data_IF_263224651020
#
_entry.id   IF_263224651020
#
_cell.length_a   1.000
_cell.length_b   1.000
_cell.length_c   1.000
_cell.angle_alpha   90.00
_cell.angle_beta   90.00
_cell.angle_gamma   90.00
#
_symmetry.space_group_name_H-M   'P 1'
#
loop_
_entity.id
_entity.type
_entity.pdbx_description
1 polymer ?
#
# COMPACT_ATOMS: atom_id res chain seq x y z
N UNK A 1 -18.56 -18.46 -56.80
CA UNK A 1 -18.27 -17.14 -55.95
C UNK A 1 -18.49 -18.33 -54.67
N UNK A 2 -16.98 -17.62 -54.13
CA UNK A 2 -16.62 -18.23 -52.61
C UNK A 2 -16.89 -17.28 -51.60
N UNK A 3 -17.88 -17.44 -50.71
CA UNK A 3 -17.64 -15.97 -49.69
C UNK A 3 -16.32 -16.78 -48.64
N UNK A 4 -15.84 -15.81 -48.30
CA UNK A 4 -14.74 -16.29 -47.63
C UNK A 4 -15.17 -15.48 -45.90
N UNK A 5 -15.85 -16.07 -45.27
CA UNK A 5 -15.85 -15.44 -43.90
C UNK A 5 -14.93 -15.18 -43.03
N UNK A 6 -14.48 -14.20 -42.47
CA UNK A 6 -13.02 -13.66 -42.08
C UNK A 6 -13.90 -13.69 -40.15
N UNK A 7 -13.18 -14.99 -39.69
CA UNK A 7 -13.16 -15.20 -38.04
C UNK A 7 -12.87 -13.79 -37.60
N UNK A 8 -13.49 -12.69 -37.10
CA UNK A 8 -12.92 -11.55 -36.20
C UNK A 8 -12.53 -12.56 -35.10
N UNK A 9 -11.37 -12.86 -34.44
CA UNK A 9 -11.16 -13.07 -33.06
C UNK A 9 -11.09 -11.87 -32.10
N UNK A 10 -11.49 -12.05 -31.04
CA UNK A 10 -12.08 -11.10 -29.86
C UNK A 10 -10.84 -11.65 -29.07
N UNK A 11 -9.62 -10.70 -28.99
CA UNK A 11 -8.75 -11.05 -28.47
C UNK A 11 -9.47 -10.43 -26.95
N UNK A 12 -9.46 -11.19 -25.53
CA UNK A 12 -10.16 -10.27 -24.22
C UNK A 12 -8.83 -10.27 -23.63
N UNK A 13 -8.75 -8.55 -23.97
CA UNK A 13 -7.80 -7.24 -23.29
C UNK A 13 -7.97 -7.59 -21.86
N UNK A 14 -7.04 -8.73 -21.57
CA UNK A 14 -7.15 -9.19 -19.99
C UNK A 14 -6.34 -7.74 -19.18
N UNK A 15 -7.55 -6.80 -18.87
CA UNK A 15 -7.36 -5.86 -17.44
C UNK A 15 -6.91 -6.42 -16.65
N UNK A 16 -5.72 -7.12 -16.46
CA UNK A 16 -4.55 -7.03 -15.19
C UNK A 16 -5.04 -7.21 -13.90
N UNK A 17 -4.59 -8.55 -13.11
CA UNK A 17 -3.62 -8.53 -12.18
C UNK A 17 -2.96 -7.65 -11.24
N UNK A 18 -2.83 -6.38 -11.77
CA UNK A 18 -2.04 -5.18 -11.19
C UNK A 18 -2.55 -4.86 -9.76
N UNK A 19 -3.53 -5.01 -9.41
CA UNK A 19 -4.23 -4.01 -7.99
C UNK A 19 -4.17 -5.73 -7.36
N UNK A 20 -3.69 -6.43 -7.11
CA UNK A 20 -3.79 -7.97 -6.14
C UNK A 20 -2.35 -7.37 -6.00
N UNK A 21 -1.00 -7.34 -6.37
CA UNK A 21 -0.07 -7.91 -6.02
C UNK A 21 0.02 -6.92 -4.46
N UNK A 22 0.82 -7.63 -3.84
CA UNK A 22 1.48 -6.87 -1.93
C UNK A 22 2.84 -6.04 -2.76
N UNK A 23 2.23 -4.54 -2.40
CA UNK A 23 3.26 -3.40 -2.59
C UNK A 23 4.46 -3.90 -1.26
N UNK A 24 5.91 -3.91 -1.70
CA UNK A 24 6.89 -4.28 -1.61
C UNK A 24 8.45 -3.36 -1.14
N UNK A 25 8.86 -3.07 -0.53
CA UNK A 25 9.98 -2.54 -0.09
C UNK A 25 11.54 -3.46 0.52
N UNK A 26 12.26 -3.18 0.34
CA UNK A 26 13.72 -4.12 0.33
C UNK A 26 13.93 -5.51 -0.15
N UNK A 27 14.67 -6.25 0.23
CA UNK A 27 14.76 -7.51 -0.26
C UNK A 27 13.45 -8.27 -0.81
N UNK A 28 13.11 -8.37 -1.51
CA UNK A 28 12.28 -9.31 -1.67
C UNK A 28 12.16 -10.96 -1.52
N UNK A 29 13.46 -11.27 -1.37
CA UNK A 29 13.65 -12.70 -1.47
C UNK A 29 13.86 -12.75 -0.43
N UNK A 30 14.10 -11.88 0.91
CA UNK A 30 14.10 -12.62 2.36
C UNK A 30 13.28 -13.09 2.57
N UNK A 31 14.09 -14.35 3.78
CA UNK A 31 13.16 -15.08 4.72
C UNK A 31 12.50 -14.41 5.90
N UNK A 32 13.06 -13.08 6.04
CA UNK A 32 12.61 -11.92 7.29
C UNK A 32 11.43 -11.32 6.67
N UNK A 33 10.48 -11.45 6.77
CA UNK A 33 9.29 -10.49 6.73
C UNK A 33 8.58 -9.34 7.72
N UNK A 34 7.77 -8.10 7.50
CA UNK A 34 7.52 -7.77 8.06
C UNK A 34 6.21 -7.17 7.45
N UNK A 35 5.06 -7.30 7.59
CA UNK A 35 3.85 -7.08 7.50
C UNK A 35 3.48 -5.65 7.72
N UNK A 36 2.90 -4.25 7.14
CA UNK A 36 2.65 -3.85 7.92
C UNK A 36 0.77 -2.93 7.59
N UNK A 37 0.12 -3.68 8.61
CA UNK A 37 -1.37 -3.00 8.12
C UNK A 37 -1.13 -1.11 8.62
N UNK A 38 -1.51 -0.86 7.97
CA UNK A 38 -1.38 1.02 7.87
C UNK A 38 -2.77 1.55 7.41
N UNK A 39 -2.83 2.94 7.79
CA UNK A 39 -4.16 3.79 7.35
C UNK A 39 -3.31 5.42 6.96
N UNK A 40 -3.61 5.42 5.58
CA UNK A 40 -3.05 6.86 5.13
C UNK A 40 -3.44 8.36 5.63
N UNK A 41 -4.83 8.13 6.03
CA UNK A 41 -4.90 9.26 7.20
C UNK A 41 -4.75 9.07 8.57
N UNK A 42 -4.38 7.81 9.21
CA UNK A 42 -3.45 7.63 10.07
C UNK A 42 -2.71 8.77 10.84
N UNK A 43 -2.19 9.14 12.14
CA UNK A 43 -1.34 9.77 12.71
C UNK A 43 0.35 8.97 12.87
N UNK A 44 -0.83 8.52 13.61
CA UNK A 44 0.19 7.05 13.80
C UNK A 44 1.41 6.58 12.66
N UNK A 45 0.68 6.07 11.72
CA UNK A 45 1.01 5.90 10.54
C UNK A 45 2.03 6.40 9.77
N UNK A 46 1.84 7.87 9.99
CA UNK A 46 2.72 8.91 9.26
C UNK A 46 4.22 9.44 10.13
N UNK A 47 3.96 8.81 11.21
CA UNK A 47 5.50 8.62 12.34
C UNK A 47 6.03 7.63 11.91
N UNK A 48 5.33 6.07 12.06
CA UNK A 48 6.07 4.89 11.73
C UNK A 48 6.60 5.23 10.51
N UNK A 49 5.60 5.75 9.62
CA UNK A 49 6.25 5.71 8.22
C UNK A 49 8.00 6.69 8.07
N UNK A 50 7.93 7.91 8.90
CA UNK A 50 9.00 8.70 9.25
C UNK A 50 10.23 7.40 9.73
N UNK A 51 9.80 6.61 11.02
CA UNK A 51 10.64 5.77 11.41
C UNK A 51 10.92 4.34 10.18
N UNK A 52 10.15 4.34 9.41
CA UNK A 52 10.32 3.04 7.98
C UNK A 52 11.53 3.79 7.32
N UNK A 53 11.28 4.90 6.93
CA UNK A 53 12.34 5.77 5.70
C UNK A 53 13.34 5.93 6.83
N UNK A 54 13.38 6.39 7.56
CA UNK A 54 14.70 7.20 8.03
C UNK A 54 15.54 6.32 8.62
N UNK A 55 14.94 4.85 9.30
CA UNK A 55 15.63 4.28 10.25
C UNK A 55 15.61 2.70 9.66
N UNK A 56 14.51 2.05 9.26
CA UNK A 56 14.27 1.22 9.38
C UNK A 56 14.81 0.49 7.84
N UNK A 57 14.41 1.00 6.75
CA UNK A 57 14.83 0.90 5.71
C UNK A 57 16.00 0.72 5.08
N UNK A 58 17.09 2.12 5.59
CA UNK A 58 18.57 1.96 5.47
C UNK A 58 19.05 1.42 5.98
N UNK A 59 18.67 0.68 7.12
CA UNK A 59 19.60 -0.42 8.12
C UNK A 59 19.07 -2.36 7.70
N UNK A 60 17.88 -2.01 7.39
CA UNK A 60 17.35 -3.99 7.20
C UNK A 60 16.86 -3.57 5.31
N UNK A 61 16.73 -2.70 5.09
CA UNK A 61 16.12 -3.13 3.49
C UNK A 61 16.62 -4.20 2.72
N UNK A 62 18.02 -4.06 2.36
CA UNK A 62 18.67 -5.09 2.33
C UNK A 62 18.69 -6.63 2.91
N UNK A 63 18.06 -7.40 3.83
CA UNK A 63 17.81 -7.99 4.38
C UNK A 63 16.89 -8.71 5.14
N UNK A 64 15.75 -7.44 4.79
CA UNK A 64 14.35 -7.79 5.15
C UNK A 64 13.19 -7.03 3.98
N UNK A 65 12.14 -7.72 3.95
CA UNK A 65 11.26 -7.57 3.14
C UNK A 65 10.08 -6.71 3.90
N UNK A 66 9.70 -5.39 3.84
CA UNK A 66 8.38 -5.06 3.98
C UNK A 66 7.31 -5.13 3.46
N UNK A 67 6.38 -5.53 3.52
CA UNK A 67 4.90 -5.56 2.84
C UNK A 67 3.67 -4.91 2.84
N UNK A 68 3.41 -4.10 2.22
CA UNK A 68 2.62 -2.72 2.86
C UNK A 68 0.87 -3.35 2.71
N UNK A 69 0.56 -3.16 3.82
CA UNK A 69 -1.47 -3.86 3.93
C UNK A 69 -2.88 -3.00 4.31
N UNK A 70 -3.21 -2.53 3.38
CA UNK A 70 -4.24 -1.18 3.46
C UNK A 70 -5.26 -1.70 4.68
N UNK A 71 -4.96 -0.87 5.54
CA UNK A 71 -6.14 -1.18 6.80
C UNK A 71 -6.80 0.15 7.09
N UNK A 72 -7.72 0.74 6.46
CA UNK A 72 -8.30 1.90 6.55
C UNK A 72 -9.25 1.86 7.48
N UNK A 73 -9.11 2.48 8.77
CA UNK A 73 -10.40 2.96 9.84
C UNK A 73 -12.12 3.52 9.31
N UNK A 74 -12.96 3.12 9.30
CA UNK A 74 -14.22 3.57 9.53
C UNK A 74 -14.21 4.82 9.71
N UNK A 75 -13.68 5.00 11.02
CA UNK A 75 -13.25 6.65 11.43
C UNK A 75 -12.76 7.70 10.35
N UNK A 76 -11.89 7.14 9.60
CA UNK A 76 -10.94 8.31 8.80
C UNK A 76 -12.07 8.09 7.33
N UNK A 77 -12.21 9.69 7.34
CA UNK A 77 -13.26 9.95 6.28
C UNK A 77 -12.70 9.48 4.93
N UNK A 78 -11.21 9.77 4.73
CA UNK A 78 -10.92 9.49 3.12
C UNK A 78 -9.73 8.60 3.09
N UNK A 79 -9.46 7.65 4.01
CA UNK A 79 -8.45 6.63 3.67
C UNK A 79 -9.00 5.54 2.83
N UNK A 80 -10.21 4.78 2.92
CA UNK A 80 -10.72 3.92 1.39
C UNK A 80 -10.09 4.64 0.38
N UNK A 81 -10.54 6.12 0.05
CA UNK A 81 -10.61 6.53 -0.94
C UNK A 81 -8.83 6.29 -1.05
N UNK A 82 -7.99 6.60 -0.34
CA UNK A 82 -6.22 7.04 -0.40
C UNK A 82 -6.06 5.21 -0.67
N UNK A 83 -6.54 4.83 -0.06
CA UNK A 83 -5.94 3.31 0.28
C UNK A 83 -5.96 2.61 -1.46
N UNK A 84 -7.37 2.93 -2.30
CA UNK A 84 -7.77 2.27 -3.37
C UNK A 84 -6.95 3.79 -4.54
N UNK A 85 -6.71 4.71 -4.08
CA UNK A 85 -5.67 5.90 -4.94
C UNK A 85 -4.40 4.64 -5.02
N UNK A 86 -3.54 4.37 -3.84
CA UNK A 86 -2.16 4.04 -3.22
C UNK A 86 -1.92 2.40 -4.11
N UNK A 87 -3.29 1.51 -4.98
CA UNK A 87 -3.76 0.46 -5.62
C UNK A 87 -3.69 1.11 -7.23
N UNK A 88 -4.20 2.37 -7.44
CA UNK A 88 -4.04 2.21 -8.74
C UNK A 88 -2.50 2.85 -9.35
N UNK A 89 -1.82 3.84 -8.53
CA UNK A 89 -0.65 3.94 -9.18
C UNK A 89 0.84 2.61 -8.49
N UNK A 90 0.06 1.58 -7.99
CA UNK A 90 0.91 0.89 -7.72
C UNK A 90 1.14 -0.09 -9.00
N UNK A 91 -0.81 -0.10 -9.80
CA UNK A 91 -0.63 -0.24 -11.12
C UNK A 91 0.36 0.28 -12.25
N UNK A 92 0.50 1.52 -12.17
CA UNK A 92 1.24 2.21 -13.03
C UNK A 92 2.54 2.50 -12.73
N UNK A 93 3.07 1.72 -11.33
CA UNK A 93 4.90 1.82 -10.86
C UNK A 93 4.71 1.61 -9.38
N UNK A 94 5.25 0.60 -8.61
CA UNK A 94 5.51 0.16 -7.37
C UNK A 94 5.91 1.47 -6.47
N UNK A 95 7.14 2.20 -7.10
CA UNK A 95 7.87 3.12 -6.09
C UNK A 95 7.32 4.35 -6.08
N UNK A 96 5.86 4.73 -7.60
CA UNK A 96 5.02 5.79 -7.11
C UNK A 96 3.94 5.41 -6.52
N UNK A 97 3.48 4.29 -5.83
CA UNK A 97 2.62 3.65 -4.69
C UNK A 97 3.09 4.45 -3.75
N UNK A 98 4.35 3.91 -3.46
CA UNK A 98 5.62 4.34 -2.10
C UNK A 98 5.53 5.56 -1.87
N UNK A 99 5.75 6.19 -2.86
CA UNK A 99 5.40 8.53 -3.07
C UNK A 99 4.34 8.83 -2.95
N UNK A 100 3.49 8.12 -3.09
CA UNK A 100 2.10 8.92 -3.22
C UNK A 100 1.48 8.18 -1.19
N UNK A 101 1.54 6.98 -0.92
CA UNK A 101 1.81 6.69 0.53
C UNK A 101 2.20 7.74 1.46
N UNK A 102 3.55 8.09 1.20
CA UNK A 102 4.45 9.12 1.43
C UNK A 102 3.67 10.52 1.31
N UNK A 103 3.47 10.62 0.50
CA UNK A 103 2.55 11.88 0.44
C UNK A 103 1.27 11.89 1.18
N UNK A 104 0.42 10.78 1.01
CA UNK A 104 -0.55 11.19 1.78
C UNK A 104 -0.56 11.06 3.18
N UNK A 105 0.33 10.85 3.45
CA UNK A 105 0.78 10.55 5.19
C UNK A 105 1.05 11.90 5.92
N UNK A 106 2.24 12.58 4.83
CA UNK A 106 2.73 13.60 5.19
C UNK A 106 2.02 15.15 5.34
N UNK A 107 0.83 15.06 4.45
CA UNK A 107 -0.12 15.87 3.74
C UNK A 107 -1.46 16.09 4.53
N UNK A 108 -1.36 14.36 5.52
CA UNK A 108 -3.16 14.64 5.55
C UNK A 108 -3.46 15.02 7.14
N UNK A 109 -3.15 16.11 7.34
CA UNK A 109 -3.76 17.42 8.29
C UNK A 109 -4.35 18.37 7.71
N UNK A 110 -3.71 18.48 5.55
CA UNK A 110 -4.33 19.47 5.02
C UNK A 110 -5.33 18.75 3.94
N UNK A 111 -5.22 17.33 3.98
CA UNK A 111 -6.11 16.64 2.89
C UNK A 111 -7.29 16.44 3.88
N UNK A 112 -8.89 16.49 3.50
CA UNK A 112 -10.07 16.23 3.84
C UNK A 112 -10.69 15.34 2.94
N UNK A 113 -11.74 15.21 3.28
CA UNK A 113 -13.19 14.86 2.49
C UNK A 113 -13.33 15.75 1.21
N UNK A 114 -13.29 16.99 1.27
CA UNK A 114 -13.97 17.69 0.39
C UNK A 114 -12.70 18.22 -0.71
N UNK A 115 -11.74 18.27 0.01
CA UNK A 115 -10.41 18.21 -1.31
C UNK A 115 -9.60 16.93 -1.77
N UNK A 116 -10.21 16.08 -1.33
CA UNK A 116 -9.53 14.99 -1.58
C UNK A 116 -9.13 14.31 -3.29
N UNK A 117 -10.21 14.39 -3.73
CA UNK A 117 -10.10 14.07 -5.26
C UNK A 117 -8.94 15.24 -6.21
N UNK A 118 -8.88 16.92 -5.74
CA UNK A 118 -8.35 17.65 -6.00
C UNK A 118 -6.84 17.16 -5.57
N UNK A 119 -6.69 16.64 -4.63
CA UNK A 119 -5.62 16.66 -3.97
C UNK A 119 -4.50 15.65 -4.75
N UNK A 120 -5.71 14.40 -4.68
CA UNK A 120 -4.97 13.09 -5.62
C UNK A 120 -4.83 13.56 -7.29
N UNK A 121 -5.72 14.43 -7.61
CA UNK A 121 -5.27 15.26 -9.44
C UNK A 121 -4.27 15.86 -9.15
N UNK A 122 -3.73 16.46 -8.45
CA UNK A 122 -2.80 17.33 -8.22
C UNK A 122 -1.68 16.29 -8.29
N UNK A 123 -1.19 14.97 -7.52
CA UNK A 123 -0.53 14.49 -7.37
C UNK A 123 0.02 13.76 -8.54
N UNK A 124 -1.36 13.11 -9.32
CA UNK A 124 -0.93 12.77 -10.32
C UNK A 124 -0.44 13.18 -11.76
N UNK A 125 -0.42 14.31 -11.72
CA UNK A 125 -0.34 15.61 -12.48
C UNK A 125 1.04 15.66 -12.25
N UNK A 126 1.14 16.09 -11.34
CA UNK A 126 3.23 16.46 -10.81
C UNK A 126 4.01 15.18 -10.93
N UNK A 127 3.25 13.52 -11.36
CA UNK A 127 4.15 12.79 -11.54
C UNK A 127 3.52 12.08 -12.86
N UNK A 128 3.43 13.04 -13.94
CA UNK A 128 2.88 12.59 -15.28
C UNK A 128 1.71 11.24 -15.17
N UNK A 129 0.77 11.06 -14.46
CA UNK A 129 -0.26 10.48 -14.53
C UNK A 129 -1.12 11.52 -14.42
N UNK A 130 -1.93 10.64 -15.39
CA UNK A 130 -3.66 11.41 -16.25
C UNK A 130 -4.49 11.60 -15.30
N UNK A 131 -4.52 12.96 -14.59
CA UNK A 131 -5.68 13.17 -13.22
C UNK A 131 -7.13 12.61 -13.45
N UNK A 132 -7.63 12.65 -14.61
CA UNK A 132 -8.54 12.52 -14.97
C UNK A 132 -9.05 10.84 -14.28
N UNK A 133 -7.54 9.68 -14.59
CA UNK A 133 -7.87 8.68 -14.52
C UNK A 133 -7.08 7.99 -13.17
N UNK A 134 -6.48 9.08 -12.46
CA UNK A 134 -6.18 8.28 -11.00
C UNK A 134 -8.11 9.09 -10.55
N UNK A 135 -8.37 10.01 -10.80
CA UNK A 135 -9.73 9.93 -10.25
C UNK A 135 -11.09 9.12 -10.40
N UNK A 136 -10.77 8.56 -11.45
CA UNK A 136 -11.64 7.77 -11.96
C UNK A 136 -11.69 6.09 -11.44
N UNK A 137 -10.63 5.94 -11.14
CA UNK A 137 -9.71 4.55 -10.29
C UNK A 137 -10.24 4.51 -9.04
N UNK A 138 -11.25 6.16 -8.46
CA UNK A 138 -11.53 5.53 -7.21
C UNK A 138 -12.60 4.67 -6.78
N UNK A 139 -13.64 4.74 -8.26
CA UNK A 139 -14.72 4.05 -8.76
C UNK A 139 -14.21 2.37 -9.29
N UNK A 140 -13.46 2.46 -9.28
CA UNK A 140 -12.77 0.98 -9.73
C UNK A 140 -13.06 -0.32 -8.61
N UNK A 141 -14.21 -0.87 -8.81
CA UNK A 141 -14.22 -2.14 -7.77
C UNK A 141 -12.98 -3.38 -7.45
N UNK A 142 -12.33 -3.41 -8.59
CA UNK A 142 -11.04 -4.48 -8.47
C UNK A 142 -10.34 -4.26 -7.42
N UNK A 143 -10.05 -2.60 -7.48
CA UNK A 143 -8.99 -1.39 -6.43
C UNK A 143 -9.45 -1.69 -5.29
N UNK A 144 -10.89 -1.43 -5.03
CA UNK A 144 -11.65 -1.33 -3.32
C UNK A 144 -11.66 -3.07 -3.15
N UNK A 145 -11.84 -4.24 -3.74
CA UNK A 145 -11.31 -5.50 -3.31
C UNK A 145 -10.75 -5.78 -3.20
N UNK A 146 -9.26 -5.04 -3.89
CA UNK A 146 -7.83 -5.75 -3.22
C UNK A 146 -7.82 -4.68 -2.04
N UNK A 147 -8.19 -3.56 -1.77
CA UNK A 147 -8.12 -2.57 -0.22
C UNK A 147 -8.73 -3.95 0.97
N UNK A 148 -10.05 -4.02 0.13
CA UNK A 148 -10.96 -4.99 1.30
C UNK A 148 -10.45 -6.22 1.72
N UNK A 149 -9.93 -7.50 0.56
CA UNK A 149 -9.00 -7.98 1.18
C UNK A 149 -8.10 -8.33 2.07
N UNK A 150 -7.18 -7.00 1.88
CA UNK A 150 -6.53 -6.60 2.74
C UNK A 150 -6.82 -6.24 4.29
N UNK A 151 -7.77 -5.45 4.44
CA UNK A 151 -8.97 -5.03 5.51
C UNK A 151 -9.25 -6.48 6.42
N UNK A 152 -9.84 -7.41 5.53
CA UNK A 152 -10.58 -8.60 5.86
C UNK A 152 -9.28 -9.41 6.83
N UNK A 153 -7.79 -9.86 5.95
CA UNK A 153 -6.88 -10.23 6.14
C UNK A 153 -6.49 -9.73 7.68
N UNK A 154 -6.14 -9.04 8.01
CA UNK A 154 -5.71 -7.48 8.87
C UNK A 154 -6.76 -7.72 10.27
N UNK A 155 -7.90 -8.29 9.68
CA UNK A 155 -9.16 -8.02 10.75
C UNK A 155 -8.89 -9.67 11.21
N UNK A 156 -8.87 -10.64 10.22
CA UNK A 156 -8.45 -12.14 10.73
C UNK A 156 -6.94 -12.53 11.47
N UNK A 157 -6.46 -11.56 11.52
CA UNK A 157 -5.46 -11.62 12.43
C UNK A 157 -5.56 -10.81 13.34
N UNK A 158 -6.50 -10.32 13.25
CA UNK A 158 -6.86 -9.30 14.75
C UNK A 158 -6.68 -7.87 15.10
N UNK A 159 -6.17 -7.64 14.10
CA UNK A 159 -6.07 -6.16 13.83
C UNK A 159 -6.93 -5.28 13.72
N UNK A 160 -7.26 -4.15 15.07
CA UNK A 160 -8.06 -3.03 15.20
C UNK A 160 -7.86 -1.83 14.94
N UNK A 161 -6.57 -1.79 15.07
CA UNK A 161 -5.26 -0.57 15.02
C UNK A 161 -4.35 -0.03 14.28
N UNK A 162 -4.14 1.19 13.81
CA UNK A 162 -2.69 1.32 12.77
C UNK A 162 -1.93 2.20 13.29
N UNK A 163 -0.84 2.05 13.29
CA UNK A 163 -0.06 0.96 12.48
C UNK A 163 -0.18 -0.40 13.30
N UNK A 164 -0.43 -1.25 12.87
CA UNK A 164 0.22 -2.81 13.38
C UNK A 164 0.84 -3.68 12.28
N UNK A 165 2.45 -3.79 12.91
CA UNK A 165 3.47 -4.32 12.37
C UNK A 165 3.65 -5.64 12.83
N UNK A 166 3.68 -6.61 12.14
CA UNK A 166 4.14 -8.13 12.44
C UNK A 166 5.73 -8.12 11.82
N UNK A 167 6.33 -8.97 12.84
CA UNK A 167 7.74 -9.00 12.21
C UNK A 167 8.06 -10.77 12.76
N UNK A 168 8.00 -11.53 11.21
CA UNK A 168 7.57 -12.78 11.16
C UNK A 168 6.30 -13.40 12.19
N UNK A 169 5.13 -12.51 12.64
CA UNK A 169 4.01 -12.97 12.72
C UNK A 169 4.02 -12.09 14.19
N UNK A 170 4.82 -11.75 15.07
CA UNK A 170 5.06 -11.28 16.17
C UNK A 170 4.35 -9.89 16.01
N UNK A 171 3.06 -9.33 16.54
CA UNK A 171 2.66 -8.40 16.72
C UNK A 171 2.93 -7.07 17.24
N UNK A 172 3.28 -6.17 16.88
CA UNK A 172 3.87 -4.45 16.94
C UNK A 172 2.89 -3.29 16.63
N UNK A 173 2.19 -3.05 17.56
CA UNK A 173 0.81 -1.97 17.52
C UNK A 173 0.98 -0.72 18.09
N UNK A 174 0.40 0.18 17.53
CA UNK A 174 0.55 2.13 17.31
C UNK A 174 1.34 2.38 18.15
N UNK A 175 1.78 2.04 19.32
CA UNK A 175 2.99 2.58 19.83
C UNK A 175 4.36 1.79 20.09
N UNK A 176 5.42 1.75 19.11
CA UNK A 176 6.42 0.79 19.25
C UNK A 176 7.47 2.06 18.77
N UNK A 177 9.23 1.14 19.36
CA UNK A 177 10.27 2.06 19.09
C UNK A 177 10.84 1.00 18.32
N UNK A 178 11.70 2.73 17.58
CA UNK A 178 12.68 1.73 16.75
C UNK A 178 13.65 0.38 17.39
N UNK A 179 13.86 0.49 18.19
CA UNK A 179 14.53 -0.22 18.84
C UNK A 179 14.03 -1.13 19.27
N UNK A 180 12.52 -1.45 19.93
CA UNK A 180 11.57 -2.35 19.80
C UNK A 180 11.81 -3.41 18.86
N UNK A 181 11.51 -2.43 17.50
CA UNK A 181 11.66 -3.34 15.73
C UNK A 181 13.13 -3.87 15.63
N UNK A 182 14.20 -2.83 16.01
CA UNK A 182 15.07 -3.84 15.90
C UNK A 182 15.79 -4.73 16.41
N UNK A 183 15.66 -4.91 17.93
CA UNK A 183 15.48 -6.04 18.31
C UNK A 183 14.99 -7.50 17.86
N UNK A 184 13.71 -7.11 17.46
CA UNK A 184 13.07 -7.93 16.87
C UNK A 184 13.56 -8.68 15.29
N UNK A 185 13.93 -7.79 14.37
CA UNK A 185 14.09 -7.96 13.27
C UNK A 185 15.45 -8.54 13.65
N UNK A 186 16.82 -7.98 14.52
CA UNK A 186 17.99 -9.01 14.49
C UNK A 186 18.08 -10.03 15.11
N UNK A 187 16.90 -10.40 16.07
CA UNK A 187 16.37 -11.75 16.57
C UNK A 187 15.94 -12.91 14.92
N UNK A 188 15.10 -11.96 14.38
CA UNK A 188 14.27 -12.75 13.26
C UNK A 188 15.43 -12.97 12.00
N UNK A 189 16.82 -12.11 12.10
CA UNK A 189 17.73 -12.35 10.81
C UNK A 189 18.70 -13.34 11.05
N UNK A 190 18.97 -13.57 12.86
CA UNK A 190 19.69 -14.30 13.61
C UNK A 190 18.96 -15.97 13.19
N UNK A 191 17.70 -15.82 13.52
CA UNK A 191 16.77 -17.31 13.47
C UNK A 191 16.94 -17.86 11.84
N UNK A 192 16.84 -17.45 11.01
CA UNK A 192 16.88 -17.09 9.16
C UNK A 192 17.93 -17.71 8.76
N UNK A 193 18.81 -17.83 9.13
CA UNK A 193 20.51 -18.28 9.12
C UNK A 193 20.80 -20.00 8.97
#
# INVERSE_FOLDING_TARGET
MRWRCALLTWIPLSVGLAGALTLRQGDRNSAVRVTIYEDLQCPDCATFQRMLDEKLLPRYGAKVVFEHRDFPLARHTWARKAAIAARFFQGVNPELAVTYRRYALANRRQINAANFEERLAAFAKDHGVDPQKAVAALQDPGLDAAVEKDFQEGVARGVSKTPTVFVNGAPYIETFTFEELSKALDAALVAAR
#
